data_IF_545746489360
#
_entry.id   IF_545746489360
#
_cell.length_a   1.000
_cell.length_b   1.000
_cell.length_c   1.000
_cell.angle_alpha   90.00
_cell.angle_beta   90.00
_cell.angle_gamma   90.00
#
_symmetry.space_group_name_H-M   'P 1'
#
loop_
_entity.id
_entity.type
_entity.pdbx_description
1 polymer ?
#
# COMPACT_ATOMS: atom_id res chain seq x y z
N UNK A 1 8.27 3.61 5.18
CA UNK A 1 9.18 2.57 3.90
C UNK A 1 8.47 1.32 4.29
N UNK A 2 7.55 0.68 3.34
CA UNK A 2 7.33 -0.72 3.57
C UNK A 2 7.94 -1.66 3.07
N UNK A 3 8.69 -2.28 4.40
CA UNK A 3 10.01 -3.62 3.63
C UNK A 3 9.16 -4.46 2.80
N UNK A 4 9.52 -5.13 1.29
CA UNK A 4 9.16 -5.74 0.52
C UNK A 4 10.30 -6.86 0.47
N UNK A 5 11.72 -6.75 0.78
CA UNK A 5 12.71 -7.56 0.38
C UNK A 5 13.71 -7.93 1.43
N UNK A 6 14.54 -8.87 1.58
CA UNK A 6 15.60 -9.72 2.16
C UNK A 6 16.69 -8.59 3.05
N UNK A 7 16.93 -7.80 1.83
CA UNK A 7 17.83 -6.24 1.79
C UNK A 7 17.20 -5.51 2.68
N UNK A 8 15.78 -4.80 1.96
CA UNK A 8 15.46 -3.56 2.98
C UNK A 8 15.48 -4.51 4.77
N UNK A 9 14.47 -6.04 4.60
CA UNK A 9 14.61 -5.94 6.11
C UNK A 9 15.93 -6.08 6.98
N UNK A 10 16.91 -6.32 6.24
CA UNK A 10 18.57 -6.47 6.97
C UNK A 10 18.86 -4.77 7.31
N UNK A 11 18.58 -4.32 6.38
CA UNK A 11 18.69 -2.41 6.89
C UNK A 11 18.02 -2.03 8.10
N UNK A 12 16.69 -2.20 7.66
CA UNK A 12 16.12 -1.93 8.55
C UNK A 12 15.95 -2.58 10.25
N UNK A 13 16.44 -3.84 9.95
CA UNK A 13 16.70 -4.20 11.43
C UNK A 13 18.22 -3.49 12.26
N UNK A 14 19.46 -3.13 11.17
CA UNK A 14 20.66 -2.47 10.95
C UNK A 14 20.35 -0.81 12.26
N UNK A 15 19.39 -0.39 10.88
CA UNK A 15 19.08 1.08 11.33
C UNK A 15 17.91 1.12 12.49
N UNK A 16 17.20 0.03 12.86
CA UNK A 16 16.36 0.41 14.36
C UNK A 16 17.38 -0.07 15.35
N UNK A 17 18.12 -0.54 15.47
CA UNK A 17 19.64 -1.18 16.73
C UNK A 17 20.41 0.03 16.88
N UNK A 18 20.78 0.85 15.75
CA UNK A 18 21.36 2.28 15.71
C UNK A 18 20.49 3.35 16.31
N UNK A 19 19.37 2.99 16.48
CA UNK A 19 18.29 4.02 16.77
C UNK A 19 18.23 3.99 18.88
N UNK A 20 17.85 2.42 18.70
CA UNK A 20 18.02 2.02 19.85
C UNK A 20 19.08 2.33 20.70
N UNK A 21 20.63 2.12 20.35
CA UNK A 21 21.57 2.36 21.27
C UNK A 21 21.87 4.21 21.14
N UNK A 22 21.57 5.10 19.98
CA UNK A 22 21.53 6.17 20.37
C UNK A 22 20.74 6.52 21.19
N UNK A 23 19.17 6.12 21.43
CA UNK A 23 18.27 6.50 22.48
C UNK A 23 18.57 5.60 23.62
N UNK A 24 19.39 5.04 23.80
CA UNK A 24 20.00 4.19 25.42
C UNK A 24 20.87 5.40 25.85
N UNK A 25 21.84 5.66 24.73
CA UNK A 25 22.66 6.37 25.44
C UNK A 25 22.49 7.80 25.33
N UNK A 26 21.37 8.52 24.76
CA UNK A 26 21.32 10.14 24.67
C UNK A 26 21.15 11.07 25.94
N UNK A 27 22.05 11.74 26.16
CA UNK A 27 21.72 12.16 27.19
C UNK A 27 21.50 13.81 27.59
N UNK A 28 20.11 13.39 27.94
CA UNK A 28 19.18 14.95 27.84
C UNK A 28 19.66 16.16 28.43
N UNK A 29 20.47 16.14 29.12
CA UNK A 29 21.28 17.25 30.12
C UNK A 29 21.41 18.27 29.28
N UNK A 30 21.52 19.67 29.80
CA UNK A 30 21.54 20.94 28.76
C UNK A 30 23.14 20.48 28.56
N UNK A 31 24.08 20.59 29.63
CA UNK A 31 25.19 20.77 29.41
C UNK A 31 26.01 19.45 28.93
N UNK A 32 25.24 18.82 28.05
CA UNK A 32 25.90 17.55 27.09
C UNK A 32 25.63 18.32 25.90
N UNK A 33 24.91 19.27 25.43
CA UNK A 33 24.41 20.24 24.63
C UNK A 33 24.59 21.61 24.57
N UNK A 34 25.65 21.91 24.32
CA UNK A 34 26.30 23.30 24.77
C UNK A 34 24.95 24.42 23.31
N UNK A 35 24.53 25.58 23.69
CA UNK A 35 24.02 26.67 22.89
C UNK A 35 22.67 25.94 22.12
N UNK A 36 21.93 24.57 22.91
CA UNK A 36 20.97 24.11 22.24
C UNK A 36 20.00 24.11 23.60
N UNK A 37 18.79 24.93 23.01
CA UNK A 37 17.53 24.98 23.53
C UNK A 37 17.29 23.39 24.13
N UNK A 38 16.91 23.22 25.56
CA UNK A 38 16.24 22.10 26.28
C UNK A 38 15.31 21.77 25.79
N UNK A 39 14.68 22.35 25.01
CA UNK A 39 13.19 21.59 23.99
C UNK A 39 13.61 20.98 22.98
N UNK A 40 14.50 21.80 22.11
CA UNK A 40 15.06 21.16 20.99
C UNK A 40 16.09 19.70 21.22
N UNK A 41 16.59 19.08 22.65
CA UNK A 41 17.25 18.26 23.17
C UNK A 41 16.36 17.25 23.24
N UNK A 42 14.71 17.66 23.76
CA UNK A 42 13.52 16.71 23.89
C UNK A 42 13.13 16.44 22.58
N UNK A 43 12.84 17.65 21.77
CA UNK A 43 12.38 17.29 20.03
C UNK A 43 12.94 15.94 19.64
N UNK A 44 14.29 16.34 19.46
CA UNK A 44 15.39 15.45 18.61
C UNK A 44 15.33 13.91 19.27
N UNK A 45 15.43 13.50 20.60
CA UNK A 45 14.79 12.09 21.13
C UNK A 45 13.23 11.42 20.89
N UNK A 46 12.80 12.69 20.54
CA UNK A 46 10.99 11.96 20.25
C UNK A 46 11.34 11.81 19.05
N UNK A 47 11.50 12.67 18.10
CA UNK A 47 11.94 12.19 16.47
C UNK A 47 12.55 10.55 16.36
N UNK A 48 13.64 10.22 17.42
CA UNK A 48 14.47 9.21 17.31
C UNK A 48 13.66 8.28 17.44
N UNK A 49 13.19 8.66 18.33
CA UNK A 49 12.23 7.44 19.14
C UNK A 49 10.77 7.11 18.14
N UNK A 50 10.61 8.26 17.92
CA UNK A 50 9.30 7.86 16.67
C UNK A 50 9.86 7.38 15.46
N UNK A 51 10.68 7.25 14.92
CA UNK A 51 11.43 6.73 13.87
C UNK A 51 11.58 5.06 13.96
N UNK A 52 12.37 4.54 15.11
CA UNK A 52 12.52 3.78 15.78
C UNK A 52 11.43 2.57 15.62
N UNK A 53 9.82 3.31 16.06
CA UNK A 53 8.78 2.68 16.26
C UNK A 53 8.66 2.26 15.00
N UNK A 54 8.71 3.00 14.28
CA UNK A 54 7.95 2.93 12.37
C UNK A 54 8.56 1.75 12.33
N UNK A 55 10.44 1.71 12.01
CA UNK A 55 11.17 0.40 12.01
C UNK A 55 10.17 -0.78 12.81
N UNK A 56 10.53 -0.58 14.09
CA UNK A 56 9.82 -1.64 14.86
C UNK A 56 8.40 -2.52 14.23
N UNK A 57 7.49 -1.39 13.85
CA UNK A 57 6.04 -2.07 13.29
C UNK A 57 6.53 -2.47 11.95
N UNK A 58 7.31 -2.11 10.83
CA UNK A 58 7.70 -2.44 9.81
C UNK A 58 8.40 -3.89 9.54
N UNK A 59 9.64 -3.87 10.50
CA UNK A 59 9.87 -5.62 11.08
C UNK A 59 9.17 -6.41 11.13
N UNK A 60 8.67 -6.01 12.08
CA UNK A 60 7.35 -7.09 13.03
C UNK A 60 6.42 -7.55 11.82
N UNK A 61 5.53 -6.43 10.59
CA UNK A 61 4.87 -6.62 9.65
C UNK A 61 5.25 -7.28 9.31
N UNK A 62 7.11 -7.18 8.66
CA UNK A 62 7.23 -7.83 7.31
C UNK A 62 8.08 -9.44 8.03
N UNK A 63 8.16 -9.92 9.31
CA UNK A 63 8.27 -11.38 9.90
C UNK A 63 6.71 -12.28 9.89
N UNK A 64 5.78 -11.27 10.37
CA UNK A 64 4.25 -11.51 10.31
C UNK A 64 4.30 -12.47 8.77
N UNK A 65 4.13 -11.55 7.60
CA UNK A 65 3.88 -11.71 6.56
C UNK A 65 4.93 -13.35 6.39
N UNK A 66 6.49 -13.33 6.28
CA UNK A 66 7.19 -14.47 6.23
C UNK A 66 6.22 -15.94 6.90
N UNK A 67 6.04 -15.19 7.83
CA UNK A 67 5.00 -16.99 8.84
C UNK A 67 3.73 -17.38 8.38
N UNK A 68 3.20 -16.37 7.56
CA UNK A 68 1.62 -16.50 7.14
C UNK A 68 1.28 -17.03 5.56
N UNK A 69 1.47 -18.38 5.20
CA UNK A 69 0.69 -18.75 4.54
C UNK A 69 -0.84 -18.18 4.11
N UNK A 70 -1.82 -17.41 4.88
CA UNK A 70 -3.21 -16.81 4.58
C UNK A 70 -2.55 -15.98 3.49
N UNK A 71 -1.75 -15.20 3.05
CA UNK A 71 -1.31 -14.08 2.04
C UNK A 71 -1.77 -14.58 0.40
N UNK A 72 -1.21 -15.93 0.17
CA UNK A 72 -1.55 -16.42 -0.40
C UNK A 72 -2.85 -16.48 -1.06
N UNK A 73 -4.02 -16.80 0.09
CA UNK A 73 -5.38 -17.04 -0.30
C UNK A 73 -5.99 -15.63 -1.09
N UNK A 74 -5.43 -14.40 -0.73
CA UNK A 74 -5.74 -13.26 -2.16
C UNK A 74 -5.53 -13.29 -3.12
N UNK A 75 -4.62 -13.78 -3.93
CA UNK A 75 -4.45 -14.57 -4.77
C UNK A 75 -5.32 -14.80 -5.79
N UNK A 76 -6.48 -15.79 -4.99
CA UNK A 76 -7.23 -16.46 -5.93
C UNK A 76 -8.53 -14.66 -6.46
N UNK A 77 -8.36 -13.87 -5.38
CA UNK A 77 -9.15 -12.51 -6.11
C UNK A 77 -8.68 -12.66 -7.52
N UNK A 78 -7.26 -12.60 -8.45
CA UNK A 78 -6.70 -12.36 -9.75
C UNK A 78 -7.52 -13.61 -10.29
N UNK A 79 -8.02 -14.70 -9.73
CA UNK A 79 -8.57 -15.32 -11.16
C UNK A 79 -9.84 -15.07 -11.16
N UNK A 80 -10.44 -14.73 -9.97
CA UNK A 80 -12.00 -14.36 -10.15
C UNK A 80 -12.57 -12.90 -10.29
N UNK A 81 -11.60 -11.95 -10.67
CA UNK A 81 -11.32 -10.61 -10.98
C UNK A 81 -12.05 -10.57 -11.97
N UNK A 82 -11.86 -10.89 -13.51
CA UNK A 82 -12.27 -11.03 -14.61
C UNK A 82 -14.13 -10.98 -14.28
N UNK A 83 -14.49 -12.01 -14.14
CA UNK A 83 -15.71 -12.26 -13.40
C UNK A 83 -16.39 -11.21 -12.71
N UNK A 84 -15.80 -10.71 -11.71
CA UNK A 84 -16.18 -9.87 -10.54
C UNK A 84 -16.20 -8.63 -11.06
N UNK A 85 -15.60 -8.26 -11.99
CA UNK A 85 -15.90 -7.04 -13.23
C UNK A 85 -17.30 -6.87 -13.79
N UNK A 86 -17.17 -7.62 -14.88
CA UNK A 86 -18.44 -7.85 -15.12
C UNK A 86 -19.44 -7.93 -14.79
N UNK A 87 -19.94 -8.78 -13.66
CA UNK A 87 -21.23 -9.17 -12.52
C UNK A 87 -21.09 -7.47 -11.67
N UNK A 88 -19.67 -6.83 -11.08
CA UNK A 88 -20.41 -5.53 -10.87
C UNK A 88 -20.29 -4.58 -11.68
N UNK A 89 -20.45 -4.44 -13.14
CA UNK A 89 -20.91 -3.34 -14.18
C UNK A 89 -22.11 -4.02 -14.16
N UNK A 90 -22.50 -5.16 -14.49
CA UNK A 90 -23.79 -5.38 -14.69
C UNK A 90 -24.48 -4.67 -13.54
N UNK A 91 -24.52 -5.38 -12.32
CA UNK A 91 -25.10 -5.34 -10.69
C UNK A 91 -25.09 -3.51 -10.39
N UNK A 92 -24.18 -2.48 -11.42
CA UNK A 92 -23.83 -0.90 -11.35
C UNK A 92 -25.16 -0.09 -12.40
N UNK A 93 -25.79 -1.20 -13.52
CA UNK A 93 -26.70 -0.77 -14.36
C UNK A 93 -25.98 -0.47 -15.85
N UNK A 94 -24.69 -0.77 -15.47
CA UNK A 94 -23.84 0.44 -16.75
C UNK A 94 -23.51 -0.96 -17.88
N UNK A 95 -24.48 -0.61 -19.40
CA UNK A 95 -24.07 -1.11 -20.85
C UNK A 95 -22.71 -1.02 -20.50
N UNK A 96 -21.59 -2.13 -21.53
CA UNK A 96 -20.42 -1.35 -22.06
C UNK A 96 -20.31 -0.66 -22.52
N UNK A 97 -21.27 0.31 -23.58
CA UNK A 97 -21.27 1.30 -24.35
C UNK A 97 -21.22 2.23 -22.40
N UNK A 98 -21.69 2.82 -22.07
CA UNK A 98 -22.16 3.59 -20.94
C UNK A 98 -20.50 3.56 -20.54
N UNK A 99 -19.83 2.38 -20.21
CA UNK A 99 -18.90 2.60 -19.47
C UNK A 99 -17.43 2.58 -20.10
N UNK A 100 -17.61 2.33 -21.13
CA UNK A 100 -16.78 2.74 -22.44
C UNK A 100 -16.75 4.08 -22.32
N UNK A 101 -17.59 4.85 -22.35
CA UNK A 101 -17.80 6.18 -22.60
C UNK A 101 -16.93 7.34 -21.16
N UNK A 102 -17.57 6.62 -20.30
CA UNK A 102 -16.61 7.16 -18.63
C UNK A 102 -15.51 6.81 -18.73
N UNK A 103 -15.12 6.10 -19.26
CA UNK A 103 -13.41 5.86 -19.36
C UNK A 103 -12.53 6.65 -20.95
N UNK A 104 -13.79 7.56 -21.64
CA UNK A 104 -12.94 7.78 -23.30
C UNK A 104 -12.79 6.98 -23.59
N UNK A 105 -13.31 5.46 -24.36
CA UNK A 105 -12.90 4.34 -24.35
C UNK A 105 -13.83 3.96 -25.57
N UNK A 106 -13.70 3.08 -27.00
CA UNK A 106 -14.51 2.51 -27.84
C UNK A 106 -15.93 1.40 -26.69
N UNK A 107 -16.96 1.40 -27.11
CA UNK A 107 -17.53 -0.10 -26.71
C UNK A 107 -16.87 -1.22 -27.27
N UNK A 108 -15.98 -1.39 -28.47
CA UNK A 108 -15.44 -2.35 -28.80
C UNK A 108 -14.37 -2.69 -27.94
N UNK A 109 -13.83 -1.71 -27.40
CA UNK A 109 -12.43 -1.96 -26.28
C UNK A 109 -13.10 -3.08 -25.48
N UNK A 110 -14.10 -2.43 -24.43
CA UNK A 110 -14.84 -2.81 -23.24
C UNK A 110 -15.27 -4.51 -23.54
N UNK A 111 -16.14 -4.84 -24.62
CA UNK A 111 -16.42 -5.95 -25.22
C UNK A 111 -15.13 -6.76 -25.32
N UNK A 112 -14.27 -6.71 -25.96
CA UNK A 112 -12.66 -7.17 -26.11
C UNK A 112 -12.46 -7.59 -25.06
N UNK A 113 -12.25 -6.60 -23.59
CA UNK A 113 -11.81 -6.87 -22.78
C UNK A 113 -12.28 -7.62 -21.79
N UNK A 114 -13.68 -7.65 -21.78
CA UNK A 114 -14.67 -9.18 -21.12
C UNK A 114 -14.68 -10.25 -21.54
N UNK A 115 -14.54 -10.19 -23.16
CA UNK A 115 -14.01 -11.42 -23.83
C UNK A 115 -13.21 -12.40 -23.99
N UNK A 116 -11.97 -11.54 -23.21
CA UNK A 116 -10.96 -12.29 -23.25
C UNK A 116 -10.60 -12.42 -21.56
N UNK A 117 -11.51 -12.35 -21.14
CA UNK A 117 -11.48 -12.24 -19.17
C UNK A 117 -10.17 -11.31 -19.10
N UNK A 118 -9.91 -10.21 -19.72
CA UNK A 118 -9.44 -9.03 -19.35
C UNK A 118 -7.46 -9.28 -20.00
N UNK A 119 -7.02 -10.22 -20.40
CA UNK A 119 -5.29 -11.01 -20.60
C UNK A 119 -4.95 -9.99 -21.20
N UNK A 120 -5.71 -9.08 -21.93
CA UNK A 120 -4.71 -7.97 -22.67
C UNK A 120 -4.66 -6.67 -22.04
N UNK A 121 -5.82 -6.75 -21.22
CA UNK A 121 -5.88 -4.93 -19.95
C UNK A 121 -4.44 -5.36 -18.91
N UNK A 122 -4.00 -4.12 -19.28
CA UNK A 122 -2.85 -3.55 -18.22
C UNK A 122 -4.09 -3.43 -16.72
N UNK A 123 -3.13 -3.76 -15.85
CA UNK A 123 -3.08 -3.38 -14.31
C UNK A 123 -4.11 -1.79 -14.18
N UNK A 124 -3.26 -0.78 -14.55
CA UNK A 124 -3.65 0.37 -14.57
C UNK A 124 -5.31 0.45 -14.80
N UNK A 125 -5.73 -0.19 -16.85
CA UNK A 125 -7.05 -0.02 -17.06
C UNK A 125 -7.70 -1.10 -16.30
N UNK A 126 -7.58 -1.95 -15.53
CA UNK A 126 -7.94 -2.96 -14.50
C UNK A 126 -8.20 -1.83 -13.40
N UNK A 127 -7.79 -0.98 -12.42
CA UNK A 127 -8.41 -0.53 -11.79
C UNK A 127 -8.83 0.91 -12.29
N UNK A 128 -9.08 1.57 -13.50
CA UNK A 128 -9.69 2.79 -13.95
C UNK A 128 -11.25 2.01 -14.15
N UNK A 129 -11.57 0.61 -14.57
CA UNK A 129 -12.59 0.26 -14.43
C UNK A 129 -13.46 -0.03 -13.50
N UNK A 130 -12.49 -0.88 -12.62
CA UNK A 130 -13.07 -0.79 -10.87
C UNK A 130 -13.91 0.65 -10.65
N UNK A 131 -12.68 1.61 -10.63
CA UNK A 131 -13.32 3.09 -10.00
C UNK A 131 -14.37 3.41 -10.86
N UNK A 132 -14.43 3.64 -11.93
CA UNK A 132 -15.99 3.89 -13.03
C UNK A 132 -17.10 3.16 -12.40
N UNK A 133 -17.40 1.89 -12.36
CA UNK A 133 -17.53 1.02 -11.94
C UNK A 133 -18.36 1.67 -10.46
N UNK A 134 -17.30 1.41 -9.58
CA UNK A 134 -17.84 1.85 -7.83
C UNK A 134 -18.55 3.33 -7.65
N UNK A 135 -17.75 4.19 -8.92
CA UNK A 135 -17.84 5.56 -8.84
C UNK A 135 -19.89 5.42 -9.08
N UNK A 136 -20.06 4.85 -10.35
CA UNK A 136 -21.62 4.48 -10.82
C UNK A 136 -22.64 3.96 -9.65
N UNK A 137 -21.75 3.24 -8.86
CA UNK A 137 -22.72 2.31 -7.80
C UNK A 137 -22.82 3.35 -6.95
N UNK A 138 -22.51 4.35 -6.45
CA UNK A 138 -22.44 5.03 -5.14
C UNK A 138 -23.69 6.17 -5.79
N UNK A 139 -24.11 6.57 -6.85
CA UNK A 139 -24.63 7.23 -7.59
C UNK A 139 -26.23 6.72 -7.79
N UNK A 140 -26.82 5.39 -7.41
CA UNK A 140 -27.73 4.65 -7.31
C UNK A 140 -28.68 5.00 -5.58
#
# INVERSE_FOLDING_TARGET
MKIRNQWQYRHAKAQAGKFAEALAHFDERPEAHPGVHPRLIRAQKEVVASELEVLREEIKRFEKLRRKKSSLTRLKIISELPDALVEARIASGLTQAALARKLGLKPQQIQRYEASNYAQASLARIRQIASAIEAASEQR
#
